data_IF_726642565479
#
_entry.id   IF_726642565479
#
_cell.length_a   1.000
_cell.length_b   1.000
_cell.length_c   1.000
_cell.angle_alpha   90.00
_cell.angle_beta   90.00
_cell.angle_gamma   90.00
#
_symmetry.space_group_name_H-M   'P 1'
#
loop_
_entity.id
_entity.type
_entity.pdbx_description
1 polymer ?
#
# COMPACT_ATOMS: atom_id res chain seq x y z
N UNK A 1 -10.42 -25.08 0.38
CA UNK A 1 -9.25 -24.06 0.89
C UNK A 1 -8.34 -24.49 -0.20
N UNK A 2 -8.34 -23.73 -1.11
CA UNK A 2 -7.73 -23.60 -2.15
C UNK A 2 -6.81 -21.99 -2.35
N UNK A 3 -5.96 -22.13 -1.97
CA UNK A 3 -4.35 -21.34 -1.82
C UNK A 3 -4.96 -20.27 -1.96
N UNK A 4 -5.27 -19.32 -1.05
CA UNK A 4 -5.86 -17.97 -1.38
C UNK A 4 -3.72 -17.32 -1.37
N UNK A 5 -3.71 -17.20 -2.33
CA UNK A 5 -1.97 -16.77 -2.55
C UNK A 5 -1.47 -15.29 -2.82
N UNK A 6 -1.62 -14.43 -2.30
CA UNK A 6 -1.11 -13.37 -2.35
C UNK A 6 -0.79 -12.61 -3.64
N UNK A 7 -0.34 -11.46 -3.50
CA UNK A 7 0.56 -11.12 -4.89
C UNK A 7 1.66 -11.53 -4.52
N UNK A 8 2.50 -11.89 -5.73
CA UNK A 8 3.55 -12.37 -5.68
C UNK A 8 4.07 -13.38 -4.88
N UNK A 9 3.01 -14.69 -4.59
CA UNK A 9 3.04 -15.89 -3.75
C UNK A 9 3.27 -16.90 -5.06
N UNK A 10 3.75 -17.39 -5.18
CA UNK A 10 3.72 -18.81 -6.03
C UNK A 10 4.91 -18.66 -7.25
N UNK A 11 4.99 -19.96 -7.86
CA UNK A 11 5.72 -19.76 -9.20
C UNK A 11 5.63 -18.81 -10.25
N UNK A 12 6.75 -18.18 -10.40
CA UNK A 12 6.62 -17.26 -11.60
C UNK A 12 5.90 -17.87 -13.18
N UNK A 13 5.13 -16.92 -13.93
CA UNK A 13 5.02 -17.48 -14.99
C UNK A 13 4.75 -15.96 -16.02
N UNK A 14 5.58 -16.72 -17.57
CA UNK A 14 5.76 -15.89 -18.37
C UNK A 14 4.47 -15.52 -19.04
N UNK A 15 4.12 -14.15 -18.83
CA UNK A 15 2.79 -13.57 -19.80
C UNK A 15 3.10 -12.34 -20.65
N UNK A 16 2.99 -12.19 -21.98
CA UNK A 16 2.96 -11.54 -22.53
C UNK A 16 2.02 -10.22 -22.83
N UNK A 17 2.10 -9.20 -22.91
CA UNK A 17 1.41 -7.89 -22.63
C UNK A 17 1.76 -6.50 -23.66
N UNK A 18 0.80 -5.91 -24.21
CA UNK A 18 0.93 -4.63 -25.17
C UNK A 18 1.41 -3.77 -24.02
N UNK A 19 2.37 -2.73 -24.56
CA UNK A 19 2.91 -1.51 -23.98
C UNK A 19 3.14 -0.47 -25.02
N UNK A 20 2.86 0.52 -24.64
CA UNK A 20 3.45 1.79 -25.67
C UNK A 20 5.11 1.80 -25.25
N UNK A 21 5.61 1.81 -25.99
CA UNK A 21 7.25 1.97 -26.38
C UNK A 21 7.84 3.38 -25.59
N UNK A 22 6.96 4.19 -24.85
CA UNK A 22 7.57 5.26 -24.24
C UNK A 22 7.49 4.54 -22.77
N UNK A 23 7.00 3.83 -22.15
CA UNK A 23 6.15 3.67 -20.62
C UNK A 23 7.06 2.71 -20.70
N UNK A 24 8.04 1.43 -21.56
CA UNK A 24 9.21 0.42 -21.51
C UNK A 24 10.24 1.31 -21.71
N UNK A 25 10.31 2.54 -22.55
CA UNK A 25 11.72 2.86 -22.20
C UNK A 25 12.20 3.65 -20.98
N UNK A 26 10.71 4.45 -20.35
CA UNK A 26 11.06 4.78 -19.13
C UNK A 26 11.53 4.26 -18.13
N UNK A 27 10.51 2.50 -18.18
CA UNK A 27 11.02 1.67 -17.08
C UNK A 27 12.59 1.59 -17.61
N UNK A 28 13.30 1.07 -18.65
CA UNK A 28 14.68 0.71 -19.08
C UNK A 28 15.71 1.60 -18.35
N UNK A 29 15.16 2.76 -18.87
CA UNK A 29 15.81 4.02 -17.87
C UNK A 29 16.12 4.19 -16.65
N UNK A 30 14.90 3.62 -15.67
CA UNK A 30 15.19 3.60 -14.54
C UNK A 30 16.04 2.30 -13.55
N UNK A 31 15.60 1.06 -14.10
CA UNK A 31 16.33 -0.16 -13.78
C UNK A 31 17.26 -0.91 -14.39
N UNK A 32 17.62 -0.17 -15.70
CA UNK A 32 17.95 -0.74 -16.83
C UNK A 32 17.20 -2.05 -17.65
N UNK A 33 18.32 -2.92 -18.80
CA UNK A 33 17.95 -3.84 -19.83
C UNK A 33 17.14 -5.01 -19.01
N UNK A 34 18.06 -5.24 -17.31
CA UNK A 34 17.48 -6.48 -17.01
C UNK A 34 16.49 -6.71 -16.22
N UNK A 35 16.19 -5.34 -15.47
CA UNK A 35 15.52 -4.51 -14.11
C UNK A 35 13.83 -4.55 -14.81
N UNK A 36 13.76 -4.81 -15.80
CA UNK A 36 11.91 -4.29 -16.36
C UNK A 36 11.40 -5.40 -15.63
N UNK A 37 11.22 -6.35 -15.86
CA UNK A 37 10.36 -7.82 -15.37
C UNK A 37 10.22 -7.42 -13.89
N UNK A 38 11.21 -7.16 -12.86
CA UNK A 38 11.09 -7.43 -11.52
C UNK A 38 10.28 -6.02 -11.35
N UNK A 39 11.13 -4.59 -12.18
CA UNK A 39 10.26 -3.56 -12.10
C UNK A 39 8.69 -3.49 -12.18
N UNK A 40 8.03 -4.30 -12.81
CA UNK A 40 7.16 -4.34 -13.74
C UNK A 40 5.87 -5.19 -12.75
N UNK A 41 6.87 -6.56 -12.09
CA UNK A 41 6.07 -6.97 -11.07
C UNK A 41 5.88 -6.53 -10.08
N UNK A 42 6.89 -5.61 -8.86
CA UNK A 42 6.67 -5.13 -8.07
C UNK A 42 5.80 -3.81 -8.13
N UNK A 43 5.51 -3.20 -9.36
CA UNK A 43 4.35 -2.39 -9.57
C UNK A 43 3.24 -2.65 -9.44
N UNK A 44 3.13 -4.04 -10.52
CA UNK A 44 1.74 -4.43 -10.28
C UNK A 44 0.69 -5.13 -9.23
N UNK A 45 1.85 -5.69 -7.83
CA UNK A 45 1.41 -6.45 -6.92
C UNK A 45 1.79 -5.18 -5.57
N UNK A 46 2.08 -3.45 -6.05
CA UNK A 46 1.56 -2.84 -5.06
C UNK A 46 0.39 -2.30 -5.83
N UNK A 47 0.29 -2.09 -7.13
CA UNK A 47 -1.14 -1.85 -6.95
C UNK A 47 -2.12 -3.01 -6.95
N UNK A 48 -2.38 -3.98 -7.27
CA UNK A 48 -3.23 -5.26 -6.36
C UNK A 48 -3.33 -4.76 -4.92
N UNK A 49 -2.33 -4.70 -4.40
CA UNK A 49 -2.31 -4.51 -2.50
C UNK A 49 -3.33 -3.35 -2.75
N UNK A 50 -3.03 -2.14 -3.47
CA UNK A 50 -3.91 -0.75 -3.26
C UNK A 50 -5.35 -0.70 -3.27
N UNK A 51 -5.50 -1.78 -4.62
CA UNK A 51 -7.30 -1.83 -4.98
C UNK A 51 -7.79 -2.84 -3.80
N UNK A 52 -7.12 -3.78 -3.48
CA UNK A 52 -7.82 -4.69 -2.01
C UNK A 52 -7.98 -3.61 -0.89
N UNK A 53 -6.83 -2.58 -0.45
CA UNK A 53 -7.13 -2.03 0.62
C UNK A 53 -7.88 -0.41 0.42
N UNK A 54 -8.15 -0.18 -0.85
CA UNK A 54 -9.38 0.66 -0.98
C UNK A 54 -10.82 0.09 -0.78
N UNK A 55 -10.69 -1.17 -1.02
CA UNK A 55 -11.84 -1.94 -1.03
C UNK A 55 -12.16 -2.21 0.35
N UNK A 56 -11.22 -2.87 1.34
CA UNK A 56 -11.53 -2.75 2.70
C UNK A 56 -11.67 -1.25 3.15
N UNK A 57 -11.19 -0.08 2.79
CA UNK A 57 -11.74 1.13 3.12
C UNK A 57 -12.92 1.35 2.73
N UNK A 58 -13.75 0.92 1.73
CA UNK A 58 -14.82 1.48 0.81
C UNK A 58 -16.10 0.70 2.06
N UNK A 59 -15.47 -0.66 2.49
CA UNK A 59 -16.16 -1.45 3.23
C UNK A 59 -16.43 -1.22 4.80
N UNK A 60 -15.44 -0.07 5.41
CA UNK A 60 -15.49 -0.23 6.46
C UNK A 60 -15.86 1.96 6.39
N UNK A 61 -16.11 2.67 5.79
CA UNK A 61 -16.64 3.96 5.37
C UNK A 61 -18.08 3.41 4.94
N UNK A 62 -18.63 2.40 4.32
CA UNK A 62 -20.04 2.31 4.49
C UNK A 62 -20.86 1.59 5.65
N UNK A 63 -19.82 1.41 6.52
CA UNK A 63 -20.68 0.81 7.96
C UNK A 63 -20.40 1.88 8.91
N UNK A 64 -19.51 3.18 8.95
CA UNK A 64 -18.95 3.54 10.26
C UNK A 64 -19.18 5.79 9.96
N UNK A 65 -19.52 5.23 8.33
CA UNK A 65 -18.82 6.48 7.72
C UNK A 65 -17.51 7.12 7.90
N UNK A 66 -17.11 8.63 6.73
CA UNK A 66 -16.03 8.63 6.30
C UNK A 66 -15.50 9.23 7.49
N UNK A 67 -14.11 9.37 7.88
CA UNK A 67 -13.25 10.09 8.67
C UNK A 67 -12.66 11.08 8.34
N UNK A 68 -13.00 12.04 9.10
CA UNK A 68 -13.26 13.88 9.02
C UNK A 68 -11.72 14.09 9.43
N UNK A 69 -10.64 14.74 8.84
CA UNK A 69 -9.19 15.55 8.87
C UNK A 69 -9.88 16.00 10.63
N UNK A 70 -10.16 16.59 10.78
CA UNK A 70 -10.82 16.99 12.02
C UNK A 70 -10.82 16.41 13.91
N UNK A 71 -11.44 15.14 12.55
CA UNK A 71 -11.42 13.81 13.53
C UNK A 71 -10.40 13.32 13.94
N UNK A 72 -9.40 13.11 12.61
CA UNK A 72 -7.92 12.36 12.92
C UNK A 72 -7.24 13.38 13.63
N UNK A 73 -6.91 14.88 13.60
CA UNK A 73 -6.59 15.75 14.86
C UNK A 73 -6.65 15.88 16.14
N UNK A 74 -8.38 15.39 16.25
CA UNK A 74 -8.13 15.41 17.41
C UNK A 74 -7.77 14.38 18.65
N UNK A 75 -8.13 12.89 17.50
CA UNK A 75 -7.33 12.08 18.04
C UNK A 75 -5.82 11.95 18.49
N UNK A 76 -4.96 12.67 17.46
CA UNK A 76 -3.91 12.84 17.67
C UNK A 76 -3.65 13.71 18.79
N UNK A 77 -3.80 14.58 18.74
CA UNK A 77 -3.67 15.27 20.05
C UNK A 77 -4.22 14.64 21.07
N UNK A 78 -5.07 14.11 21.67
CA UNK A 78 -5.74 12.88 22.31
C UNK A 78 -4.47 12.11 22.94
N UNK A 79 -3.43 11.45 21.89
CA UNK A 79 -2.67 10.46 22.21
C UNK A 79 -1.36 11.64 22.52
N UNK A 80 -0.96 12.14 22.03
CA UNK A 80 -0.22 13.28 22.75
C UNK A 80 0.05 13.88 23.77
N UNK A 81 -1.44 14.12 24.18
CA UNK A 81 -1.24 13.94 25.87
C UNK A 81 -1.48 13.04 26.65
N UNK A 82 -1.84 12.11 26.45
CA UNK A 82 -1.58 10.84 26.64
C UNK A 82 -0.18 10.10 27.28
N UNK A 83 0.88 10.13 25.66
CA UNK A 83 1.87 9.63 25.85
C UNK A 83 3.02 10.85 26.64
N UNK A 84 2.48 12.65 27.00
CA UNK A 84 3.26 13.46 28.06
C UNK A 84 3.14 13.18 29.02
N UNK A 85 1.43 12.36 29.59
CA UNK A 85 1.37 12.31 30.95
C UNK A 85 2.02 10.74 31.57
N UNK A 86 2.20 9.85 30.51
CA UNK A 86 2.97 8.98 30.90
C UNK A 86 4.58 8.91 30.77
N UNK A 87 5.16 9.49 30.30
CA UNK A 87 6.38 10.17 30.33
C UNK A 87 6.35 10.59 31.76
N UNK A 88 6.19 11.85 31.96
CA UNK A 88 6.29 12.18 33.39
C UNK A 88 5.61 11.01 34.20
N UNK A 89 4.79 10.96 34.38
CA UNK A 89 4.56 9.66 35.41
C UNK A 89 5.93 8.33 35.70
N UNK A 90 6.85 8.26 34.43
CA UNK A 90 8.13 7.54 34.66
C UNK A 90 9.36 8.21 34.96
N UNK A 91 9.25 9.64 35.05
CA UNK A 91 9.89 10.31 35.89
C UNK A 91 10.03 11.03 37.28
N UNK A 92 8.99 10.01 38.37
CA UNK A 92 8.61 10.50 39.50
C UNK A 92 9.39 9.13 40.44
#
# INVERSE_FOLDING_TARGET
MADEQGPGEGATTVVSVSMHSGTIGAVRGRVGPRGVSAYIEAAVQRQIERDNLDELIAAAEAEHGSITAEEIEAKRQQLAKLRDEHRGAGAA
#
